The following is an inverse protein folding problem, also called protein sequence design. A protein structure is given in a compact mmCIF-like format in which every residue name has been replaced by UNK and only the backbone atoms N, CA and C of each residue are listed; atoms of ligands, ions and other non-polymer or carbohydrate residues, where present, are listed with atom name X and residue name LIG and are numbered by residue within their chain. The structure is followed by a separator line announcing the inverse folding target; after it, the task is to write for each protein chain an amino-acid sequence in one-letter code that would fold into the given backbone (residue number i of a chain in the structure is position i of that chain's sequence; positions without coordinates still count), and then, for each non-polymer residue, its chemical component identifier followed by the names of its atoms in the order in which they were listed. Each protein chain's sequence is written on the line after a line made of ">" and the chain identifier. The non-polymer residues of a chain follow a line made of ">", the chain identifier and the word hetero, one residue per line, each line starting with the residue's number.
data_IF_168974464286
#
_entry.id   IF_168974464286
#
_cell.length_a   1.000
_cell.length_b   1.000
_cell.length_c   1.000
_cell.angle_alpha   90.00
_cell.angle_beta   90.00
_cell.angle_gamma   90.00
#
_symmetry.space_group_name_H-M   'P 1'
#
loop_
_entity.id
_entity.type
_entity.pdbx_description
1 polymer ?
#
# COMPACT_ATOMS: atom_id res chain seq x y z
N UNK A 1 -21.73 24.49 11.69
CA UNK A 1 -21.67 23.10 11.11
C UNK A 1 -20.36 22.64 12.40
N UNK A 2 -21.04 21.80 12.98
CA UNK A 2 -19.82 21.38 13.94
C UNK A 2 -19.04 20.37 13.17
N UNK A 3 -18.05 20.55 13.27
CA UNK A 3 -16.73 19.62 12.27
C UNK A 3 -16.50 18.45 13.36
N UNK A 4 -16.95 17.40 12.61
CA UNK A 4 -16.75 15.88 13.47
C UNK A 4 -15.42 16.04 13.73
N UNK A 5 -14.45 15.67 14.82
CA UNK A 5 -13.58 15.92 15.14
C UNK A 5 -12.81 14.20 14.35
N UNK A 6 -14.00 13.49 14.53
CA UNK A 6 -13.41 12.15 14.09
C UNK A 6 -13.14 11.96 12.46
N UNK A 7 -13.97 12.55 11.66
CA UNK A 7 -13.87 12.65 10.57
C UNK A 7 -12.79 13.45 9.98
N UNK A 8 -12.77 14.84 10.78
CA UNK A 8 -11.21 15.30 10.56
C UNK A 8 -10.41 14.34 10.77
N UNK A 9 -9.94 13.62 11.71
CA UNK A 9 -8.94 12.97 12.15
C UNK A 9 -8.66 11.52 10.97
N UNK A 10 -10.06 10.78 10.55
CA UNK A 10 -9.90 9.72 9.39
C UNK A 10 -9.33 10.84 7.98
N UNK A 11 -9.78 11.72 7.45
CA UNK A 11 -9.54 12.15 6.18
C UNK A 11 -7.85 12.32 6.26
N UNK A 12 -7.21 12.88 7.33
CA UNK A 12 -5.98 13.22 7.86
C UNK A 12 -5.31 12.33 7.51
N UNK A 13 -5.32 10.89 8.26
CA UNK A 13 -5.03 9.74 8.32
C UNK A 13 -5.58 8.74 6.69
N UNK A 14 -6.18 9.21 5.71
CA UNK A 14 -6.59 8.57 5.10
C UNK A 14 -5.69 9.03 3.69
N UNK A 15 -5.29 10.26 3.80
CA UNK A 15 -4.41 11.30 3.16
C UNK A 15 -3.28 10.80 3.65
N UNK A 16 -2.39 10.64 4.68
CA UNK A 16 -1.18 10.37 4.51
C UNK A 16 -1.01 8.40 4.20
N UNK A 17 -2.17 7.53 4.52
CA UNK A 17 -2.06 6.50 3.98
C UNK A 17 -2.16 6.54 2.16
N UNK A 18 -2.73 6.97 1.72
CA UNK A 18 -2.84 7.37 0.55
C UNK A 18 -1.39 8.06 -0.46
N UNK A 19 -0.92 8.76 0.17
CA UNK A 19 0.29 9.22 -0.05
C UNK A 19 1.58 7.82 -0.26
N UNK A 20 1.50 7.49 1.08
CA UNK A 20 2.27 6.22 1.18
C UNK A 20 2.21 5.05 0.41
N UNK A 21 0.86 5.00 -0.37
CA UNK A 21 0.67 3.67 -1.30
C UNK A 21 1.27 4.18 -2.50
N UNK A 22 1.25 5.15 -3.23
CA UNK A 22 1.78 5.81 -3.98
C UNK A 22 3.29 6.48 -3.84
N UNK A 23 3.93 6.42 -2.80
CA UNK A 23 5.50 6.66 -2.82
C UNK A 23 5.87 5.22 -2.92
N UNK A 24 5.12 4.32 -2.52
CA UNK A 24 5.34 3.41 -2.07
C UNK A 24 5.41 2.53 -3.34
N UNK A 25 4.38 2.48 -4.22
CA UNK A 25 4.75 1.72 -5.35
C UNK A 25 6.25 1.88 -6.49
N UNK A 26 6.64 2.88 -6.64
CA UNK A 26 8.24 3.46 -7.54
C UNK A 26 8.77 2.84 -6.42
N UNK A 27 9.19 3.16 -5.29
CA UNK A 27 10.52 2.16 -4.37
C UNK A 27 10.65 0.84 -4.63
N UNK A 28 11.55 0.92 -4.27
CA UNK A 28 12.31 -0.68 -4.23
C UNK A 28 11.65 -1.65 -2.70
N UNK A 29 11.13 -2.80 -3.58
CA UNK A 29 10.64 -4.07 -2.47
C UNK A 29 11.66 -4.83 -2.22
N UNK A 30 12.99 -4.97 -2.60
CA UNK A 30 13.88 -5.66 -2.68
C UNK A 30 14.94 -4.95 -2.97
N UNK A 31 16.12 -4.44 -1.94
CA UNK A 31 17.27 -4.27 -2.26
C UNK A 31 18.16 -5.26 -2.10
N UNK A 32 19.28 -5.53 -2.98
CA UNK A 32 20.51 -6.14 -2.77
C UNK A 32 21.48 -5.86 -1.89
N UNK A 33 21.83 -6.98 -1.17
CA UNK A 33 22.97 -7.31 0.12
C UNK A 33 23.95 -7.64 -0.60
N UNK A 34 24.73 -6.80 -0.99
CA UNK A 34 26.24 -7.21 -1.61
C UNK A 34 27.20 -6.27 -0.27
N UNK A 35 27.95 -6.99 -0.16
CA UNK A 35 28.73 -6.74 1.14
C UNK A 35 29.82 -5.68 0.26
N UNK A 36 29.88 -4.32 0.99
CA UNK A 36 30.91 -3.66 0.48
C UNK A 36 30.05 -2.82 -1.01
N UNK A 37 29.08 -2.76 -1.15
CA UNK A 37 28.71 -1.92 -2.39
C UNK A 37 26.83 -1.44 -1.55
N UNK A 38 26.85 -0.15 -1.20
CA UNK A 38 25.97 0.11 -0.52
C UNK A 38 24.47 0.62 -1.56
N UNK A 39 25.00 0.87 -2.63
CA UNK A 39 23.94 0.71 -3.66
C UNK A 39 23.91 -0.16 -4.73
N UNK A 40 24.07 -1.68 -5.01
CA UNK A 40 24.24 -2.62 -5.33
C UNK A 40 22.52 -3.19 -5.54
N UNK A 41 22.25 -1.94 -7.22
CA UNK A 41 21.29 -2.26 -7.25
C UNK A 41 19.69 -2.72 -6.69
N UNK A 42 17.98 -2.57 -7.20
CA UNK A 42 17.25 -2.79 -6.07
C UNK A 42 16.14 -3.44 -7.59
N UNK A 43 15.48 -4.28 -6.55
CA UNK A 43 14.14 -4.66 -7.53
C UNK A 43 12.74 -3.95 -7.18
N UNK A 44 12.14 -3.40 -8.34
CA UNK A 44 10.93 -2.51 -7.61
C UNK A 44 9.82 -3.43 -8.00
N UNK A 45 8.42 -2.71 -8.16
CA UNK A 45 7.17 -3.59 -8.50
C UNK A 45 7.17 -4.10 -9.83
N UNK A 46 8.24 -2.80 -10.45
CA UNK A 46 8.06 -2.35 -11.97
C UNK A 46 9.14 -3.57 -12.72
N UNK A 47 10.75 -3.55 -12.17
CA UNK A 47 11.53 -3.77 -12.59
C UNK A 47 12.95 -3.80 -11.83
N UNK A 48 13.91 -4.05 -12.70
CA UNK A 48 15.50 -3.84 -11.74
C UNK A 48 15.61 -2.29 -12.49
N UNK A 49 16.45 -1.81 -11.23
CA UNK A 49 17.36 -0.87 -10.74
C UNK A 49 18.62 -0.85 -11.01
N UNK A 50 19.29 -0.76 -11.96
CA UNK A 50 21.12 -0.80 -11.24
C UNK A 50 21.46 0.27 -9.66
N UNK A 51 20.59 1.61 -9.65
CA UNK A 51 21.45 2.04 -8.32
C UNK A 51 19.71 2.64 -8.15
N UNK A 52 19.96 2.06 -5.77
CA UNK A 52 18.10 2.15 -5.78
C UNK A 52 17.67 3.73 -5.53
N UNK A 53 18.73 5.04 -5.74
CA UNK A 53 18.30 6.10 -5.52
C UNK A 53 18.40 6.55 -6.95
N UNK A 54 18.90 6.70 -8.02
CA UNK A 54 18.85 7.17 -8.99
C UNK A 54 18.81 6.94 -10.15
N UNK A 55 18.52 5.53 -10.74
CA UNK A 55 18.63 4.78 -11.30
C UNK A 55 16.89 5.14 -12.24
N UNK A 56 17.18 5.06 -13.65
CA UNK A 56 15.89 4.20 -14.54
C UNK A 56 15.88 2.57 -14.08
N UNK A 57 14.71 2.04 -14.85
CA UNK A 57 14.77 1.08 -14.47
C UNK A 57 15.13 0.12 -15.88
N UNK A 58 15.98 -0.95 -15.72
CA UNK A 58 17.36 -1.71 -16.36
C UNK A 58 16.52 -2.07 -17.78
N UNK A 59 15.75 -3.47 -16.44
CA UNK A 59 14.83 -4.11 -16.70
C UNK A 59 13.64 -4.26 -16.37
N UNK A 60 12.22 -4.72 -17.32
CA UNK A 60 11.52 -4.95 -16.58
C UNK A 60 11.13 -6.01 -16.20
N UNK A 61 9.85 -6.15 -14.92
CA UNK A 61 9.77 -7.66 -14.26
C UNK A 61 9.44 -8.82 -14.66
N UNK A 62 8.53 -8.32 -16.33
CA UNK A 62 8.33 -9.57 -16.70
C UNK A 62 9.27 -10.52 -17.54
N UNK A 63 10.45 -9.43 -18.27
CA UNK A 63 11.39 -10.20 -19.18
C UNK A 63 12.55 -10.80 -17.78
N UNK A 64 12.59 -10.05 -16.61
CA UNK A 64 13.50 -10.27 -15.24
C UNK A 64 13.14 -11.60 -14.73
N UNK A 65 12.00 -12.23 -14.89
CA UNK A 65 11.41 -13.28 -14.71
C UNK A 65 10.63 -14.25 -15.39
N UNK A 66 11.26 -14.07 -16.71
CA UNK A 66 10.60 -14.73 -17.90
C UNK A 66 11.21 -16.82 -17.75
N UNK A 67 12.37 -16.88 -16.80
CA UNK A 67 12.00 -18.27 -16.50
C UNK A 67 11.54 -18.65 -15.26
N UNK A 68 10.57 -17.74 -14.44
CA UNK A 68 10.76 -18.05 -12.92
C UNK A 68 8.66 -17.70 -13.02
N UNK A 69 8.12 -18.30 -13.56
CA UNK A 69 6.64 -18.01 -14.11
C UNK A 69 6.14 -18.02 -12.63
N UNK A 70 5.70 -18.39 -11.89
CA UNK A 70 5.13 -18.26 -10.71
C UNK A 70 5.84 -16.92 -9.77
N UNK A 71 6.96 -16.41 -9.91
CA UNK A 71 7.25 -14.94 -9.64
C UNK A 71 7.05 -14.01 -10.43
N UNK A 72 7.12 -14.31 -11.63
CA UNK A 72 6.30 -13.37 -12.72
C UNK A 72 4.69 -12.96 -12.83
N UNK A 73 4.13 -14.19 -12.27
CA UNK A 73 2.88 -14.27 -11.66
C UNK A 73 2.40 -13.28 -10.64
N UNK A 74 3.01 -13.43 -10.29
CA UNK A 74 2.85 -12.87 -8.48
C UNK A 74 3.26 -11.03 -8.69
N UNK A 75 4.60 -10.81 -9.54
CA UNK A 75 4.87 -9.56 -9.85
C UNK A 75 3.65 -8.93 -10.72
N UNK A 76 3.10 -9.52 -11.35
CA UNK A 76 1.82 -8.75 -12.34
C UNK A 76 0.22 -9.05 -11.65
N UNK A 77 0.11 -9.66 -10.68
CA UNK A 77 -0.99 -9.38 -9.64
C UNK A 77 -0.71 -8.18 -8.70
N UNK A 78 0.40 -8.08 -8.00
CA UNK A 78 0.84 -7.22 -7.47
C UNK A 78 1.20 -5.98 -8.08
N UNK A 79 1.44 -5.62 -9.42
CA UNK A 79 1.41 -4.94 -9.88
C UNK A 79 -0.36 -4.30 -10.15
N UNK A 80 -1.12 -4.97 -10.71
CA UNK A 80 -2.42 -4.73 -11.06
C UNK A 80 -2.97 -4.17 -9.86
N UNK A 81 -2.63 -4.86 -8.91
CA UNK A 81 -3.80 -4.54 -7.07
C UNK A 81 -2.85 -3.25 -6.63
N UNK A 82 -1.68 -2.73 -7.09
CA UNK A 82 -1.32 -1.57 -6.39
C UNK A 82 -1.62 -0.33 -7.01
N UNK A 83 -1.69 -0.63 -8.56
CA UNK A 83 -2.81 0.34 -9.72
C UNK A 83 -4.08 0.33 -8.62
N UNK A 84 -4.89 -0.90 -8.48
CA UNK A 84 -6.41 -0.69 -7.72
C UNK A 84 -6.48 -0.10 -6.57
N UNK A 85 -5.25 -0.11 -5.56
CA UNK A 85 -5.10 0.35 -4.03
C UNK A 85 -5.08 1.84 -4.27
N UNK A 86 -4.11 2.51 -5.17
CA UNK A 86 -3.56 4.06 -5.40
C UNK A 86 -5.68 4.23 -5.76
N UNK A 87 -5.90 3.99 -6.54
CA UNK A 87 -7.50 4.62 -7.01
C UNK A 87 -7.92 4.22 -5.91
N UNK A 88 -8.13 2.89 -5.33
CA UNK A 88 -9.61 2.80 -3.99
C UNK A 88 -8.88 3.87 -2.62
N UNK A 89 -7.57 3.78 -2.53
CA UNK A 89 -7.13 5.00 -1.10
C UNK A 89 -7.40 6.52 -1.67
N UNK A 90 -6.91 6.69 -3.01
CA UNK A 90 -7.29 8.48 -3.34
C UNK A 90 -8.79 8.38 -3.62
N UNK A 91 -9.75 7.56 -3.98
CA UNK A 91 -11.32 7.86 -3.94
C UNK A 91 -11.62 8.25 -2.33
N UNK A 92 -11.22 6.99 -1.70
CA UNK A 92 -11.53 7.36 -0.22
C UNK A 92 -10.68 8.07 0.55
N UNK A 93 -10.21 9.04 0.42
CA UNK A 93 -9.63 10.20 0.44
C UNK A 93 -10.43 11.19 -0.14
N UNK A 94 -10.88 11.48 -1.34
CA UNK A 94 -11.58 12.29 -1.72
C UNK A 94 -13.31 12.43 -1.19
N UNK A 95 -13.83 11.07 -1.26
CA UNK A 95 -14.75 10.80 -0.37
C UNK A 95 -14.97 11.23 1.08
N UNK A 96 -13.95 11.10 1.87
CA UNK A 96 -13.39 11.81 3.03
C UNK A 96 -13.68 13.25 3.04
N UNK A 97 -12.77 13.69 2.05
CA UNK A 97 -13.33 15.39 2.29
C UNK A 97 -14.79 15.49 2.07
N UNK A 98 -15.45 14.69 1.33
CA UNK A 98 -16.89 15.67 1.09
C UNK A 98 -17.68 15.00 2.45
N UNK A 99 -17.51 13.74 3.02
CA UNK A 99 -18.24 13.65 4.06
C UNK A 99 -17.93 14.89 5.09
N UNK A 100 -16.71 15.28 5.46
CA UNK A 100 -16.18 16.56 6.19
C UNK A 100 -17.56 17.41 6.18
N UNK A 101 -18.34 17.98 4.48
CA UNK A 101 -19.10 18.63 4.83
C UNK A 101 -20.37 18.82 4.25
N UNK A 102 -20.78 17.47 3.94
CA UNK A 102 -22.01 16.68 3.50
C UNK A 102 -23.31 16.11 4.16
N UNK A 103 -22.32 15.12 4.84
CA UNK A 103 -23.28 13.35 4.42
C UNK A 103 -23.15 12.42 5.71
N UNK A 104 -23.92 12.39 6.65
CA UNK A 104 -23.21 10.93 7.06
C UNK A 104 -23.97 9.69 6.76
N UNK A 105 -24.41 9.47 5.17
CA UNK A 105 -24.39 8.11 4.71
C UNK A 105 -22.90 7.98 3.86
N UNK A 106 -22.37 8.73 3.27
CA UNK A 106 -20.76 8.97 3.19
C UNK A 106 -20.04 8.57 3.92
N UNK A 107 -20.19 7.59 5.11
CA UNK A 107 -19.07 7.37 6.20
C UNK A 107 -19.01 5.65 5.93
N UNK A 108 -20.43 5.05 5.03
CA UNK A 108 -20.39 3.72 5.13
C UNK A 108 -19.73 3.45 3.81
N UNK A 109 -19.75 4.55 2.89
CA UNK A 109 -19.27 3.91 1.61
C UNK A 109 -17.80 4.29 1.66
N UNK A 110 -17.13 5.23 2.39
CA UNK A 110 -16.22 5.43 2.89
C UNK A 110 -15.26 3.99 3.73
N UNK A 111 -16.15 3.26 4.69
CA UNK A 111 -16.32 2.48 5.18
C UNK A 111 -15.74 1.03 4.19
N UNK A 112 -16.60 0.95 2.70
CA UNK A 112 -16.68 -0.43 2.05
C UNK A 112 -15.32 -0.01 1.44
N UNK A 113 -14.84 1.09 1.05
CA UNK A 113 -13.83 1.63 0.38
C UNK A 113 -12.72 0.93 1.08
N UNK A 114 -12.14 1.61 2.29
CA UNK A 114 -11.18 0.81 3.36
C UNK A 114 -11.30 -0.66 3.60
N UNK A 115 -12.28 -1.27 3.47
CA UNK A 115 -12.33 -2.67 3.26
C UNK A 115 -11.76 -2.90 2.28
N UNK A 116 -12.21 -2.88 1.02
CA UNK A 116 -11.11 -2.82 -0.42
C UNK A 116 -10.04 -2.63 -0.63
N UNK A 117 -9.65 -1.19 0.50
CA UNK A 117 -8.41 -1.02 0.27
C UNK A 117 -7.68 -1.93 1.19
N UNK A 118 -7.85 -2.61 2.04
CA UNK A 118 -6.92 -3.38 2.99
C UNK A 118 -6.76 -4.95 2.14
N UNK A 119 -7.91 -5.37 1.33
CA UNK A 119 -8.12 -6.21 0.48
C UNK A 119 -6.81 -6.35 -0.55
N UNK A 120 -7.03 -5.14 -1.34
CA UNK A 120 -6.16 -5.11 -2.39
C UNK A 120 -4.59 -4.95 -1.95
N UNK A 121 -4.58 -4.27 -0.89
CA UNK A 121 -3.21 -4.05 -0.41
C UNK A 121 -2.69 -5.42 -0.01
N UNK A 122 -2.90 -6.01 1.11
CA UNK A 122 -2.68 -7.38 1.39
C UNK A 122 -2.24 -8.19 0.54
N UNK A 123 -2.91 -8.04 -1.28
CA UNK A 123 -2.61 -8.97 -1.96
C UNK A 123 -1.39 -8.45 -2.57
N UNK A 124 -0.98 -6.96 -2.66
CA UNK A 124 0.10 -6.76 -3.05
C UNK A 124 1.59 -7.37 -2.13
N UNK A 125 1.18 -6.73 -0.36
CA UNK A 125 2.72 -7.09 0.05
C UNK A 125 2.48 -8.26 0.58
N UNK A 126 1.53 -9.29 0.55
CA UNK A 126 1.40 -10.61 0.51
C UNK A 126 2.29 -11.56 -0.24
N UNK A 127 1.95 -11.29 -1.88
CA UNK A 127 2.77 -11.68 -2.98
C UNK A 127 3.95 -11.10 -2.85
N UNK A 128 5.09 -10.15 -2.38
CA UNK A 128 5.61 -9.68 -2.61
C UNK A 128 6.40 -10.39 -1.44
N UNK A 129 6.35 -10.82 -0.26
CA UNK A 129 6.53 -11.37 0.92
C UNK A 129 7.13 -13.03 0.52
N UNK A 130 5.88 -13.33 -0.13
CA UNK A 130 5.66 -14.82 -0.47
C UNK A 130 6.83 -14.79 -1.39
N UNK A 131 6.87 -14.33 -2.55
CA UNK A 131 8.68 -14.15 -3.44
C UNK A 131 9.86 -14.44 -3.00
N UNK A 132 9.51 -13.02 -2.03
CA UNK A 132 11.05 -12.76 -0.66
C UNK A 132 11.26 -14.20 0.21
N UNK A 133 10.50 -15.25 0.46
CA UNK A 133 10.22 -16.30 0.98
C UNK A 133 10.61 -17.94 0.32
N UNK A 134 9.75 -17.85 -0.63
CA UNK A 134 9.40 -19.09 -1.49
C UNK A 134 10.75 -19.12 -2.84
N UNK A 135 11.04 -20.43 -3.00
CA UNK A 135 12.05 -21.40 -3.58
C UNK A 135 11.08 -21.91 -4.65
N UNK A 136 11.54 -21.76 -5.70
CA UNK A 136 10.63 -21.98 -7.34
C UNK A 136 11.74 -22.76 -8.29
N UNK A 137 12.47 -23.66 -7.72
CA UNK A 137 13.61 -24.42 -8.11
C UNK A 137 14.53 -24.12 -8.81
N UNK A 138 15.55 -24.84 -9.35
CA UNK A 138 16.95 -24.35 -10.36
C UNK A 138 16.52 -23.12 -10.76
N UNK A 139 17.93 -21.88 -10.52
CA UNK A 139 17.46 -20.67 -11.60
C UNK A 139 16.50 -19.79 -10.60
N UNK A 140 16.06 -20.30 -9.81
CA UNK A 140 14.92 -19.30 -9.27
C UNK A 140 15.00 -19.36 -7.56
N UNK A 141 15.95 -18.96 -7.33
CA UNK A 141 16.43 -19.03 -5.58
C UNK A 141 15.32 -18.50 -4.90
N UNK A 142 15.27 -18.50 -3.13
CA UNK A 142 14.55 -17.19 -2.95
C UNK A 142 15.22 -16.07 -2.46
N UNK A 143 14.66 -15.07 -2.85
CA UNK A 143 15.07 -13.64 -2.72
C UNK A 143 15.36 -13.00 -1.60
N UNK A 144 15.16 -14.06 -0.77
CA UNK A 144 15.93 -13.37 1.18
C UNK A 144 17.39 -14.45 1.13
N UNK A 145 17.91 -14.88 0.02
CA UNK A 145 19.24 -15.25 -0.04
C UNK A 145 20.19 -13.99 -0.71
N UNK A 146 19.87 -13.86 -1.75
CA UNK A 146 20.44 -12.45 -2.63
C UNK A 146 19.77 -10.84 -2.13
N UNK A 147 18.78 -10.68 -1.38
CA UNK A 147 18.17 -9.80 -1.07
C UNK A 147 17.65 -9.20 0.26
N UNK A 148 17.52 -7.84 0.68
CA UNK A 148 17.15 -7.69 2.13
C UNK A 148 15.66 -7.09 1.29
N UNK A 149 14.37 -6.61 2.38
CA UNK A 149 13.60 -6.18 2.02
C UNK A 149 13.74 -4.82 1.93
N UNK A 150 12.94 -4.05 0.75
CA UNK A 150 13.36 -2.24 0.63
C UNK A 150 12.06 -1.62 1.27
N UNK A 151 12.32 -0.55 1.21
CA UNK A 151 11.53 0.57 1.87
C UNK A 151 9.67 0.74 1.30
N UNK A 152 10.24 0.24 -0.46
CA UNK A 152 8.41 0.54 -0.85
C UNK A 152 7.74 -0.88 -0.30
N UNK A 153 8.25 -2.39 0.38
CA UNK A 153 7.16 -3.11 0.92
C UNK A 153 7.33 -2.93 2.28
N UNK A 154 7.95 -2.24 3.15
CA UNK A 154 7.77 -1.36 4.43
C UNK A 154 6.53 -0.56 4.47
N UNK A 155 6.51 0.39 3.45
CA UNK A 155 6.22 1.57 3.71
C UNK A 155 4.22 1.09 3.08
N UNK A 156 4.06 0.17 1.93
CA UNK A 156 2.68 -0.58 1.60
C UNK A 156 2.27 -1.32 3.24
N UNK A 157 3.05 -2.03 3.82
CA UNK A 157 2.35 -2.27 5.59
C UNK A 157 1.69 -1.17 6.01
N UNK A 158 3.03 0.16 6.42
CA UNK A 158 2.32 0.63 7.26
C UNK A 158 0.95 1.41 6.79
N UNK A 159 1.38 1.75 5.63
CA UNK A 159 -0.41 2.03 4.99
C UNK A 159 -1.21 1.34 5.49
N UNK A 160 -1.55 -0.16 5.06
CA UNK A 160 -2.13 -1.27 5.32
C UNK A 160 -2.50 -0.83 6.89
N UNK A 161 -1.44 -1.00 7.96
CA UNK A 161 -1.76 -0.78 9.49
C UNK A 161 -2.33 0.54 9.40
N UNK A 162 -2.74 1.94 8.88
CA UNK A 162 -3.33 2.71 9.25
C UNK A 162 -4.47 3.05 8.78
N UNK A 163 -4.99 2.25 7.21
CA UNK A 163 -6.06 1.42 6.63
C UNK A 163 -7.18 0.72 7.82
N UNK A 164 -6.75 0.01 8.94
CA UNK A 164 -7.43 -1.02 9.94
C UNK A 164 -7.54 0.03 11.03
N UNK A 165 -6.24 0.97 11.34
CA UNK A 165 -6.82 2.26 12.17
C UNK A 165 -8.11 2.76 11.50
N UNK A 166 -8.20 3.35 10.18
CA UNK A 166 -8.55 3.93 9.76
C UNK A 166 -10.74 3.46 9.92
N UNK A 167 -10.19 1.79 9.56
CA UNK A 167 -11.76 1.82 9.66
C UNK A 167 -12.27 1.43 11.15
N UNK A 168 -11.25 1.27 12.21
CA UNK A 168 -11.77 1.53 13.54
C UNK A 168 -12.29 2.82 14.22
N UNK A 169 -11.41 3.73 13.58
CA UNK A 169 -12.02 5.26 13.87
C UNK A 169 -13.78 5.57 13.09
N UNK A 170 -13.83 5.05 11.61
CA UNK A 170 -15.11 5.16 11.31
C UNK A 170 -16.01 3.72 12.35
N UNK A 171 -16.22 3.22 13.00
CA UNK A 171 -17.07 2.40 13.21
C UNK A 171 -16.95 2.90 14.87
N UNK A 172 -16.51 3.98 15.59
CA UNK A 172 -16.23 4.55 16.48
C UNK A 172 -17.75 5.68 17.00
N UNK A 173 -18.56 5.87 17.57
CA UNK A 173 -19.76 6.23 17.34
C UNK A 173 -19.91 7.81 18.07
N UNK A 174 -18.48 8.15 17.76
CA UNK A 174 -18.36 9.50 18.04
C UNK A 174 -19.96 10.79 17.56
N UNK A 175 -20.61 10.38 16.77
CA UNK A 175 -21.38 11.08 16.11
C UNK A 175 -22.82 11.19 17.23
N UNK A 176 -23.02 10.34 18.15
CA UNK A 176 -24.12 10.43 18.72
C UNK A 176 -23.59 11.34 20.25
N UNK A 177 -23.02 11.57 20.68
CA UNK A 177 -22.20 12.50 21.77
C UNK A 177 -22.59 13.83 21.48
N UNK A 178 -23.02 14.61 20.13
CA UNK A 178 -23.06 16.08 19.99
C UNK A 178 -24.76 16.27 19.49
N UNK A 179 -25.33 15.47 19.51
CA UNK A 179 -26.62 15.49 19.49
C UNK A 179 -27.34 15.47 20.88
N UNK A 180 -26.84 14.87 21.90
CA UNK A 180 -27.13 14.94 23.74
C UNK A 180 -27.16 16.20 23.96
N UNK A 181 -26.13 16.94 23.28
CA UNK A 181 -25.75 18.06 23.85
C UNK A 181 -26.83 19.32 23.34
N UNK A 182 -27.13 19.10 22.04
CA UNK A 182 -27.41 20.49 21.33
C UNK A 182 -29.19 19.87 22.03
N UNK A 183 -29.52 19.18 22.77
CA UNK A 183 -31.03 18.88 22.93
C UNK A 183 -31.62 19.11 24.79
N UNK A 184 -30.62 19.91 25.00
CA UNK A 184 -30.47 20.30 26.59
C UNK A 184 -30.76 21.87 26.66
#
# INVERSE_FOLDING_TARGET
>A
MACNIGMFLYAILQFIAFLLVLVATPLSMFSMAVKGLPNAGCYTLWGFKSTCNRGMEVTKSDELWANCMGRRNRFRAAQAFAVISIFVYGTAFVLGLIALCCCACLRWVCLALNVAGIATLCIVWASMVVTFNKYEGPGCPAMKEITTLGAGLILLVVAWCLDIINIALLLLPWQDRDSDKLGK
#
